data_IF_964396828516
#
_entry.id   IF_964396828516
#
_cell.length_a   1.000
_cell.length_b   1.000
_cell.length_c   1.000
_cell.angle_alpha   90.00
_cell.angle_beta   90.00
_cell.angle_gamma   90.00
#
_symmetry.space_group_name_H-M   'P 1'
#
loop_
_entity.id
_entity.type
_entity.pdbx_description
1 polymer ?
#
# COMPACT_ATOMS: atom_id res chain seq x y z
N UNK A 1 29.78 44.98 -10.57
CA UNK A 1 28.55 44.61 -9.74
C UNK A 1 27.97 43.22 -10.41
N UNK A 2 28.12 42.71 -9.51
CA UNK A 2 28.13 40.99 -9.64
C UNK A 2 26.66 40.60 -9.06
N UNK A 3 25.89 40.25 -10.50
CA UNK A 3 24.54 39.91 -10.89
C UNK A 3 25.06 38.77 -9.54
N UNK A 4 24.11 38.29 -8.04
CA UNK A 4 23.79 37.22 -7.76
C UNK A 4 22.97 36.68 -8.38
N UNK A 5 23.00 35.00 -8.99
CA UNK A 5 22.42 34.09 -9.45
C UNK A 5 21.03 33.65 -8.60
N UNK A 6 19.96 33.67 -8.87
CA UNK A 6 18.67 33.28 -8.02
C UNK A 6 19.07 31.45 -7.60
N UNK A 7 19.01 31.32 -6.30
CA UNK A 7 19.13 29.64 -5.42
C UNK A 7 18.56 28.94 -6.39
N UNK A 8 19.82 28.12 -6.94
CA UNK A 8 19.48 26.59 -7.80
C UNK A 8 19.62 25.49 -6.23
N UNK A 9 20.02 25.89 -5.23
CA UNK A 9 19.86 25.40 -3.84
C UNK A 9 18.65 25.27 -3.36
N UNK A 10 17.50 26.53 -3.39
CA UNK A 10 16.56 26.44 -2.64
C UNK A 10 15.49 25.40 -3.04
N UNK A 11 14.33 25.02 -2.02
CA UNK A 11 13.14 24.79 -1.91
C UNK A 11 12.06 25.93 -2.60
N UNK A 12 11.12 24.91 -3.80
CA UNK A 12 10.37 26.09 -4.40
C UNK A 12 9.12 25.83 -3.19
N UNK A 13 8.66 27.13 -2.32
CA UNK A 13 7.71 26.27 -1.15
C UNK A 13 6.26 25.97 -1.86
N UNK A 14 5.99 27.16 -3.01
CA UNK A 14 4.95 27.33 -3.26
C UNK A 14 3.83 26.09 -4.18
N UNK A 15 5.48 25.09 -5.43
CA UNK A 15 5.30 23.56 -5.50
C UNK A 15 5.63 22.49 -4.49
N UNK A 16 5.80 22.92 -3.74
CA UNK A 16 5.96 21.75 -2.49
C UNK A 16 4.48 21.90 -1.98
N UNK A 17 4.09 22.75 -1.67
CA UNK A 17 2.43 23.08 -1.12
C UNK A 17 1.76 22.46 -2.14
N UNK A 18 1.98 22.93 -3.02
CA UNK A 18 0.84 22.06 -4.06
C UNK A 18 0.68 20.81 -4.42
N UNK A 19 1.55 20.26 -4.44
CA UNK A 19 2.12 18.48 -4.29
C UNK A 19 1.59 17.53 -2.85
N UNK A 20 2.03 18.41 -1.94
CA UNK A 20 1.48 17.91 -0.68
C UNK A 20 -0.05 17.86 -0.39
N UNK A 21 -0.21 19.05 -1.25
CA UNK A 21 -1.56 19.40 -0.94
C UNK A 21 -2.58 18.31 -2.07
N UNK A 22 -1.87 18.19 -2.97
CA UNK A 22 -2.63 16.87 -4.24
C UNK A 22 -2.39 15.43 -3.19
N UNK A 23 -0.81 15.16 -2.78
CA UNK A 23 -0.97 13.45 -1.62
C UNK A 23 -1.83 13.46 -0.45
N UNK A 24 -2.50 14.96 -0.08
CA UNK A 24 -3.35 15.04 1.03
C UNK A 24 -4.41 14.49 0.89
N UNK A 25 -5.02 14.93 -0.18
CA UNK A 25 -6.51 14.20 -1.29
C UNK A 25 -6.04 12.97 -1.95
N UNK A 26 -5.24 11.96 -1.46
CA UNK A 26 -4.87 10.66 -2.31
C UNK A 26 -4.73 10.93 -3.18
N UNK A 27 -3.98 12.36 -4.18
CA UNK A 27 -4.07 12.11 -5.60
C UNK A 27 -1.94 11.63 -5.48
N UNK A 28 -1.65 10.62 -5.45
CA UNK A 28 -0.39 10.22 -5.43
C UNK A 28 -0.19 9.85 -6.81
N UNK A 29 -0.91 10.66 -7.72
CA UNK A 29 0.25 10.66 -9.29
C UNK A 29 1.06 12.35 -9.67
N UNK A 30 0.77 12.78 -8.37
CA UNK A 30 1.64 14.36 -8.57
C UNK A 30 2.74 14.27 -7.72
N UNK A 31 4.08 14.83 -8.54
CA UNK A 31 5.37 14.83 -8.45
C UNK A 31 6.18 16.21 -8.16
N UNK A 32 7.24 15.98 -7.20
CA UNK A 32 8.57 17.19 -7.28
C UNK A 32 9.14 16.95 -8.74
N UNK A 33 9.76 18.29 -9.37
CA UNK A 33 11.04 18.06 -10.12
C UNK A 33 12.43 17.25 -9.83
N UNK A 34 12.52 16.24 -10.90
CA UNK A 34 13.45 14.83 -10.21
C UNK A 34 14.97 15.45 -10.80
N UNK A 35 14.90 16.79 -11.54
CA UNK A 35 15.98 17.49 -12.31
C UNK A 35 16.63 18.43 -10.91
N UNK A 36 16.31 18.46 -9.67
CA UNK A 36 17.06 19.68 -8.94
C UNK A 36 18.38 18.56 -7.99
N UNK A 37 19.20 19.43 -7.66
CA UNK A 37 20.26 18.79 -7.01
C UNK A 37 20.78 19.39 -5.73
N UNK A 38 21.23 18.96 -5.00
CA UNK A 38 21.61 19.78 -3.85
C UNK A 38 20.34 19.56 -2.23
N UNK A 39 20.33 19.91 -1.18
CA UNK A 39 19.41 19.66 -0.44
C UNK A 39 18.00 19.86 -0.74
N UNK A 40 17.88 20.86 -1.60
CA UNK A 40 16.31 20.81 -2.08
C UNK A 40 15.74 19.49 -3.59
N UNK A 41 17.00 19.04 -4.23
CA UNK A 41 16.71 17.62 -4.72
C UNK A 41 16.48 16.38 -3.65
N UNK A 42 17.34 16.61 -2.68
CA UNK A 42 17.25 15.27 -1.59
C UNK A 42 16.04 15.36 -1.23
N UNK A 43 15.19 16.52 -0.94
CA UNK A 43 13.86 16.91 -0.47
C UNK A 43 13.23 16.23 -1.24
N UNK A 44 12.92 16.61 -2.52
CA UNK A 44 12.09 16.70 -3.22
C UNK A 44 12.04 15.08 -4.06
N UNK A 45 12.82 14.42 -4.00
CA UNK A 45 13.41 12.83 -4.42
C UNK A 45 12.51 12.35 -3.05
N UNK A 46 12.52 12.46 -1.85
CA UNK A 46 12.39 11.61 -0.38
C UNK A 46 11.12 11.85 -0.93
N UNK A 47 10.42 13.07 -1.10
CA UNK A 47 8.87 12.97 -1.12
C UNK A 47 8.20 12.30 -2.04
N UNK A 48 8.85 12.17 -3.22
CA UNK A 48 8.85 11.60 -4.26
C UNK A 48 8.40 9.86 -3.95
N UNK A 49 9.34 9.31 -3.38
CA UNK A 49 9.36 7.96 -2.85
C UNK A 49 8.41 8.03 -1.90
N UNK A 50 8.11 8.92 -0.89
CA UNK A 50 7.36 8.63 -0.17
C UNK A 50 5.72 8.53 -0.63
N UNK A 51 5.38 9.02 -1.70
CA UNK A 51 4.08 8.97 -2.98
C UNK A 51 4.06 7.61 -3.33
N UNK A 52 5.16 7.74 -3.92
CA UNK A 52 5.02 6.16 -4.53
C UNK A 52 4.87 4.96 -3.95
N UNK A 53 5.26 4.86 -2.74
CA UNK A 53 5.12 4.09 -1.75
C UNK A 53 3.71 4.16 -1.41
N UNK A 54 2.86 5.05 -1.61
CA UNK A 54 1.48 5.25 -0.89
C UNK A 54 0.79 4.94 -2.30
N UNK A 55 1.04 5.24 -3.55
CA UNK A 55 0.87 4.87 -4.65
C UNK A 55 0.72 3.41 -5.02
N UNK A 56 1.79 2.54 -4.87
CA UNK A 56 1.87 0.94 -4.93
C UNK A 56 1.31 0.16 -3.93
N UNK A 57 1.21 0.68 -3.00
CA UNK A 57 0.38 0.15 -1.38
C UNK A 57 -1.12 0.28 -1.87
N UNK A 58 -1.49 1.44 -1.82
CA UNK A 58 -2.89 1.70 -2.71
C UNK A 58 -3.34 0.47 -3.75
N UNK A 59 -2.49 0.38 -4.73
CA UNK A 59 -2.70 -0.36 -6.05
C UNK A 59 -2.95 -1.75 -5.50
N UNK A 60 -1.58 -2.15 -5.49
CA UNK A 60 -1.28 -4.10 -4.24
C UNK A 60 -2.92 -4.07 -2.98
N UNK A 61 -3.57 -2.95 -2.31
CA UNK A 61 -4.34 -3.40 -1.83
C UNK A 61 -6.19 -3.56 -2.91
N UNK A 62 -6.38 -2.96 -3.91
CA UNK A 62 -6.86 -2.91 -5.10
C UNK A 62 -6.73 -3.91 -5.39
N UNK A 63 -5.23 -4.69 -5.87
CA UNK A 63 -5.75 -5.80 -6.33
C UNK A 63 -6.17 -7.01 -5.73
N UNK A 64 -5.21 -7.25 -4.51
CA UNK A 64 -5.73 -7.98 -3.56
C UNK A 64 -7.24 -7.99 -3.20
N UNK A 65 -7.87 -6.88 -3.01
CA UNK A 65 -9.32 -6.76 -2.54
C UNK A 65 -10.18 -7.45 -3.36
N UNK A 66 -9.19 -7.32 -4.83
CA UNK A 66 -10.65 -7.70 -6.23
C UNK A 66 -10.46 -9.34 -6.37
N UNK A 67 -8.69 -10.04 -6.20
CA UNK A 67 -8.46 -11.28 -6.34
C UNK A 67 -9.24 -12.21 -5.10
N UNK A 68 -8.85 -11.80 -3.65
CA UNK A 68 -9.99 -12.19 -2.43
C UNK A 68 -11.27 -12.30 -2.73
N UNK A 69 -11.52 -11.31 -2.78
CA UNK A 69 -12.75 -10.67 -1.92
C UNK A 69 -14.12 -11.10 -3.55
N UNK A 70 -13.86 -11.12 -4.98
CA UNK A 70 -14.47 -11.25 -5.90
C UNK A 70 -13.84 -12.09 -7.11
N UNK A 71 -12.73 -13.07 -7.15
CA UNK A 71 -12.47 -13.95 -7.95
C UNK A 71 -11.71 -15.25 -6.54
N UNK A 72 -12.47 -15.00 -5.15
CA UNK A 72 -12.40 -15.92 -4.68
C UNK A 72 -10.58 -16.81 -4.14
N UNK A 73 -9.43 -16.01 -4.83
CA UNK A 73 -8.37 -16.25 -4.58
C UNK A 73 -7.78 -15.84 -3.28
N UNK A 74 -8.49 -16.85 -1.74
CA UNK A 74 -7.99 -16.60 -0.78
C UNK A 74 -6.77 -17.03 -0.07
N UNK A 75 -6.37 -17.31 -0.90
CA UNK A 75 -4.40 -17.61 -0.32
C UNK A 75 -3.29 -15.93 -1.22
N UNK A 76 -3.99 -15.49 -1.81
CA UNK A 76 -3.20 -14.06 -2.11
C UNK A 76 -3.30 -13.19 -1.17
N UNK A 77 -2.06 -12.33 -0.66
CA UNK A 77 -1.65 -11.62 0.24
C UNK A 77 -0.85 -10.25 -0.61
N UNK A 78 -0.85 -8.82 0.41
CA UNK A 78 -0.38 -8.35 -0.38
C UNK A 78 1.25 -8.05 0.21
N UNK A 79 1.64 -7.70 -0.98
CA UNK A 79 3.29 -7.62 -1.01
C UNK A 79 4.02 -6.37 0.54
N UNK A 80 4.49 -6.52 0.95
CA UNK A 80 5.09 -5.72 1.67
C UNK A 80 6.83 -5.59 1.53
N UNK A 81 7.13 -5.91 0.24
CA UNK A 81 8.23 -6.36 0.06
C UNK A 81 9.75 -4.84 0.06
N UNK A 82 8.99 -3.88 -0.29
CA UNK A 82 9.50 -2.48 -0.22
C UNK A 82 9.02 -1.34 0.78
N UNK A 83 8.45 -1.89 1.58
CA UNK A 83 7.77 -1.58 2.74
C UNK A 83 8.87 -1.63 3.98
N UNK A 84 8.75 -0.41 5.17
CA UNK A 84 9.78 -0.81 6.31
C UNK A 84 9.05 0.13 7.15
N UNK A 85 9.01 -0.12 8.19
CA UNK A 85 8.53 0.41 9.45
C UNK A 85 7.07 0.46 9.95
N UNK A 86 6.70 1.11 10.05
CA UNK A 86 4.89 0.96 10.06
C UNK A 86 4.51 1.06 9.03
N UNK A 87 4.73 1.24 7.91
CA UNK A 87 4.35 0.95 6.03
C UNK A 87 4.33 -0.27 6.17
N UNK A 88 5.50 -0.86 6.91
CA UNK A 88 5.17 -3.08 6.76
C UNK A 88 3.94 -3.30 7.49
N UNK A 89 3.91 -2.59 8.67
CA UNK A 89 3.22 -2.99 9.88
C UNK A 89 1.89 -3.38 9.24
N UNK A 90 1.22 -2.13 8.34
CA UNK A 90 0.03 -2.20 7.61
C UNK A 90 -0.36 -2.68 6.90
N UNK A 91 0.81 -3.32 5.74
CA UNK A 91 0.69 -4.47 5.04
C UNK A 91 0.22 -5.75 5.98
N UNK A 92 1.06 -5.53 6.94
CA UNK A 92 0.81 -7.35 7.55
C UNK A 92 -0.23 -7.05 8.40
N UNK A 93 -1.17 -6.00 8.90
CA UNK A 93 -2.23 -5.95 9.75
C UNK A 93 -3.43 -6.15 8.85
N UNK A 94 -2.82 -5.36 7.14
CA UNK A 94 -4.12 -5.84 6.44
C UNK A 94 -3.90 -7.45 5.99
N UNK A 95 -2.84 -7.95 5.98
CA UNK A 95 -2.74 -9.86 5.75
C UNK A 95 -3.24 -10.40 6.60
N UNK A 96 -3.78 -9.72 7.84
CA UNK A 96 -4.03 -10.67 9.44
C UNK A 96 -5.28 -10.68 8.93
N UNK A 97 -6.10 -9.45 8.85
CA UNK A 97 -7.35 -9.19 8.29
C UNK A 97 -8.00 -10.07 7.23
N UNK A 98 -6.93 -10.52 6.69
CA UNK A 98 -7.76 -11.59 5.44
C UNK A 98 -7.51 -12.97 6.05
N UNK A 99 -6.51 -13.34 6.53
CA UNK A 99 -6.14 -14.68 7.34
C UNK A 99 -7.54 -14.35 8.40
N UNK A 100 -8.13 -13.87 8.77
CA UNK A 100 -9.14 -14.17 9.46
C UNK A 100 -10.42 -14.21 9.01
N UNK A 101 -10.94 -13.56 8.18
CA UNK A 101 -11.76 -13.46 7.31
C UNK A 101 -11.65 -15.15 6.42
N UNK A 102 -10.49 -15.37 6.16
CA UNK A 102 -10.67 -16.65 5.47
C UNK A 102 -10.79 -18.09 6.03
N UNK A 103 -10.52 -17.82 6.92
CA UNK A 103 -10.22 -18.98 7.86
C UNK A 103 -11.80 -19.69 8.70
N UNK A 104 -12.57 -18.73 8.66
CA UNK A 104 -14.08 -19.35 9.06
C UNK A 104 -14.71 -20.03 7.86
N UNK A 105 -14.23 -19.43 6.25
CA UNK A 105 -15.03 -19.58 4.79
C UNK A 105 -14.77 -21.39 5.01
N UNK A 106 -12.70 -21.64 5.01
CA UNK A 106 -12.48 -22.39 4.53
C UNK A 106 -12.65 -23.77 5.80
N UNK A 107 -12.88 -23.50 6.87
CA UNK A 107 -13.40 -24.43 8.06
C UNK A 107 -14.35 -25.00 7.48
N UNK A 108 -15.75 -24.06 7.19
CA UNK A 108 -16.89 -24.18 7.20
C UNK A 108 -17.07 -24.96 5.44
N UNK A 109 -16.22 -24.73 4.63
CA UNK A 109 -15.64 -25.57 3.34
C UNK A 109 -15.84 -26.93 3.65
N UNK A 110 -14.51 -27.02 4.30
CA UNK A 110 -14.18 -28.58 4.74
C UNK A 110 -15.17 -29.22 5.65
N UNK A 111 -15.80 -29.01 6.38
CA UNK A 111 -17.33 -29.24 7.23
C UNK A 111 -18.33 -29.81 6.01
N UNK A 112 -18.38 -29.25 4.90
CA UNK A 112 -19.44 -29.53 4.17
C UNK A 112 -19.10 -30.46 3.26
N UNK A 113 -17.56 -30.58 3.07
CA UNK A 113 -17.01 -31.71 1.80
C UNK A 113 -16.93 -32.82 3.00
N UNK A 114 -16.56 -32.88 4.40
CA UNK A 114 -16.93 -33.59 5.05
C UNK A 114 -18.11 -34.73 5.05
N UNK A 115 -18.74 -33.56 5.29
CA UNK A 115 -20.29 -34.25 5.54
C UNK A 115 -20.97 -34.47 4.11
N UNK A 116 -20.73 -34.14 2.84
CA UNK A 116 -21.20 -35.00 1.71
C UNK A 116 -20.65 -36.21 1.41
N UNK A 117 -18.92 -36.09 1.75
CA UNK A 117 -18.26 -38.05 2.25
C UNK A 117 -18.84 -38.52 2.89
N UNK A 118 -19.98 -38.09 4.05
CA UNK A 118 -20.52 -38.88 4.87
C UNK A 118 -19.88 -39.26 6.28
N UNK A 119 -18.67 -38.19 6.70
CA UNK A 119 -18.36 -38.01 7.21
C UNK A 119 -18.58 -36.93 8.69
N UNK A 120 -19.84 -37.18 9.55
CA UNK A 120 -20.38 -36.20 10.53
C UNK A 120 -19.57 -36.26 11.49
N UNK A 121 -18.35 -36.57 11.96
CA UNK A 121 -16.99 -36.46 12.97
C UNK A 121 -16.71 -35.41 12.71
N UNK A 122 -16.62 -34.32 11.98
CA UNK A 122 -16.52 -32.83 11.98
C UNK A 122 -17.02 -32.33 12.64
N UNK A 123 -16.73 -31.29 13.27
CA UNK A 123 -17.56 -30.12 14.28
C UNK A 123 -16.81 -28.83 13.86
N UNK A 124 -17.62 -28.04 13.24
CA UNK A 124 -16.67 -26.42 13.59
C UNK A 124 -16.05 -26.21 14.88
N UNK A 125 -15.03 -25.96 15.01
CA UNK A 125 -14.28 -25.56 16.16
C UNK A 125 -14.71 -23.63 16.13
N UNK A 126 -15.82 -23.63 16.34
CA UNK A 126 -16.32 -21.87 16.88
C UNK A 126 -15.33 -21.26 18.25
#
# INVERSE_FOLDING_TARGET
MTGRQPSSGSVNAKQLLEVLQAVKRGDFSARMPSDRTGMAGKIYDTLNEIIELNEQTTKEMEEVAQEVGKEGKTKRRASAATAQGAWKTHVETFNTLIDDLVRPVTEVTSVIGSVANGDLSKAMSL
#
